data_IF_555246807684
#
_entry.id   IF_555246807684
#
_cell.length_a   1.000
_cell.length_b   1.000
_cell.length_c   1.000
_cell.angle_alpha   90.00
_cell.angle_beta   90.00
_cell.angle_gamma   90.00
#
_symmetry.space_group_name_H-M   'P 1'
#
loop_
_entity.id
_entity.type
_entity.pdbx_description
1 polymer ?
#
# COMPACT_ATOMS: atom_id res chain seq x y z
N UNK A 1 7.71 13.64 20.99
CA UNK A 1 7.16 13.38 19.74
C UNK A 1 6.39 14.38 19.14
N UNK A 2 6.48 15.07 18.00
CA UNK A 2 5.23 15.75 16.93
C UNK A 2 3.96 15.01 16.64
N UNK A 3 3.50 15.14 17.36
CA UNK A 3 2.48 14.11 16.75
C UNK A 3 2.34 14.07 14.95
N UNK A 4 2.95 14.92 14.12
CA UNK A 4 2.76 15.71 12.79
C UNK A 4 3.89 14.07 12.10
N UNK A 5 4.87 13.60 12.69
CA UNK A 5 5.18 13.14 11.71
C UNK A 5 5.65 11.39 12.79
N UNK A 6 5.03 10.33 11.65
CA UNK A 6 5.27 8.92 12.73
C UNK A 6 6.20 8.60 12.92
N UNK A 7 6.86 7.38 13.83
CA UNK A 7 7.89 7.23 13.96
C UNK A 7 8.02 5.65 13.12
N UNK A 8 7.15 5.11 12.60
CA UNK A 8 6.87 3.82 11.89
C UNK A 8 6.18 4.03 10.16
N UNK A 9 6.78 3.02 9.59
CA UNK A 9 5.56 3.10 8.25
C UNK A 9 5.05 1.86 7.69
N UNK A 10 4.27 1.23 7.29
CA UNK A 10 3.87 0.23 6.56
C UNK A 10 4.00 0.53 4.53
N UNK A 11 5.02 -0.42 4.35
CA UNK A 11 5.17 -0.26 3.23
C UNK A 11 4.78 -1.49 2.70
N UNK A 12 3.92 -1.52 0.88
CA UNK A 12 3.35 -3.24 0.67
C UNK A 12 4.72 -3.26 -1.03
N UNK A 13 5.23 -4.28 -1.04
CA UNK A 13 6.61 -3.79 -2.12
C UNK A 13 6.12 -4.76 -3.07
N UNK A 14 5.38 -4.26 -4.29
CA UNK A 14 4.86 -4.88 -5.46
C UNK A 14 5.67 -5.71 -6.09
N UNK A 15 5.32 -7.10 -6.67
CA UNK A 15 6.09 -8.14 -7.62
C UNK A 15 5.58 -7.41 -9.29
N UNK A 16 4.45 -7.53 -9.27
CA UNK A 16 3.42 -7.23 -10.35
C UNK A 16 2.98 -5.92 -10.86
N UNK A 17 3.54 -4.64 -10.22
CA UNK A 17 2.87 -3.30 -10.43
C UNK A 17 2.71 -2.87 -12.06
N UNK A 18 1.52 -2.43 -12.21
CA UNK A 18 1.41 -2.00 -13.48
C UNK A 18 0.07 -1.28 -13.45
N UNK A 19 -0.53 -0.57 -14.58
CA UNK A 19 -1.29 0.33 -14.70
C UNK A 19 -2.77 -0.79 -14.83
N UNK A 20 -4.06 -0.10 -13.94
CA UNK A 20 -4.99 -1.19 -13.83
C UNK A 20 -6.10 -0.67 -14.20
N UNK A 21 -7.01 -1.71 -15.50
CA UNK A 21 -8.21 -0.79 -16.43
C UNK A 21 -8.93 -0.59 -15.70
N UNK A 22 -9.39 -1.18 -14.44
CA UNK A 22 -10.19 -1.02 -13.35
C UNK A 22 -10.67 0.19 -12.67
N UNK A 23 -9.06 1.09 -12.59
CA UNK A 23 -9.10 2.16 -11.91
C UNK A 23 -8.78 3.58 -13.67
N UNK A 24 -8.66 2.95 -14.44
CA UNK A 24 -8.60 4.34 -15.64
C UNK A 24 -9.32 5.46 -15.42
N UNK A 25 -10.37 5.19 -15.15
CA UNK A 25 -11.58 5.88 -15.23
C UNK A 25 -11.53 6.98 -14.34
N UNK A 26 -11.04 7.20 -13.31
CA UNK A 26 -10.88 7.53 -11.97
C UNK A 26 -9.96 7.89 -11.43
N UNK A 27 -8.73 7.50 -11.63
CA UNK A 27 -7.29 7.42 -11.85
C UNK A 27 -6.06 8.28 -12.79
N UNK A 28 -6.33 9.61 -12.88
CA UNK A 28 -5.96 10.15 -13.89
C UNK A 28 -4.65 10.51 -13.65
N UNK A 29 -3.41 9.72 -12.67
CA UNK A 29 -1.91 9.60 -12.70
C UNK A 29 -1.95 8.44 -13.48
N UNK A 30 -2.96 7.36 -13.92
CA UNK A 30 -2.17 6.27 -14.79
C UNK A 30 -2.39 6.86 -15.97
N UNK A 31 -0.86 6.47 -16.59
CA UNK A 31 -0.52 6.45 -18.06
C UNK A 31 0.07 5.12 -18.75
N UNK A 32 -1.27 4.98 -19.74
CA UNK A 32 -1.14 4.00 -20.95
C UNK A 32 -0.27 3.69 -22.02
N UNK A 33 0.34 5.19 -22.44
CA UNK A 33 1.17 5.77 -23.31
C UNK A 33 2.36 5.23 -23.08
N UNK A 34 2.73 4.07 -22.68
CA UNK A 34 4.52 3.57 -22.48
C UNK A 34 4.55 3.01 -24.20
N UNK A 35 5.48 3.97 -24.69
CA UNK A 35 5.96 3.43 -26.28
C UNK A 35 6.92 1.84 -26.27
N UNK A 36 6.62 0.77 -27.29
CA UNK A 36 7.20 -0.40 -26.64
C UNK A 36 8.30 -0.90 -27.15
N UNK A 37 9.41 0.03 -27.24
CA UNK A 37 10.80 -0.11 -27.40
C UNK A 37 11.54 0.85 -26.66
N UNK A 38 11.06 0.91 -25.61
CA UNK A 38 11.67 1.22 -24.47
C UNK A 38 11.31 1.03 -23.06
N UNK A 39 10.22 0.39 -22.92
CA UNK A 39 10.04 -0.20 -21.51
C UNK A 39 10.83 -0.93 -21.00
N UNK A 40 11.41 -0.17 -19.57
CA UNK A 40 11.85 -0.77 -18.47
C UNK A 40 10.67 -1.34 -17.74
N UNK A 41 10.93 -2.79 -17.40
CA UNK A 41 10.23 -3.21 -16.84
C UNK A 41 9.49 -2.62 -15.63
N UNK A 42 8.41 -2.12 -15.69
CA UNK A 42 7.93 -1.23 -14.92
C UNK A 42 7.46 -1.70 -13.71
N UNK A 43 7.12 -3.19 -13.26
CA UNK A 43 7.51 -3.89 -12.11
C UNK A 43 8.12 -4.03 -11.26
N UNK A 44 9.48 -4.32 -12.25
CA UNK A 44 11.11 -4.07 -11.05
C UNK A 44 11.22 -2.74 -10.90
N UNK A 45 10.85 -2.01 -11.95
CA UNK A 45 11.32 -0.34 -11.41
C UNK A 45 10.85 0.21 -10.42
N UNK A 46 8.81 -0.04 -10.34
CA UNK A 46 8.81 -0.38 -8.90
C UNK A 46 9.09 -1.24 -7.86
N UNK A 47 9.24 -1.88 -8.07
CA UNK A 47 10.08 -2.97 -7.31
C UNK A 47 11.12 -2.19 -6.37
N UNK A 48 11.90 -1.84 -7.38
CA UNK A 48 13.57 -1.37 -7.36
C UNK A 48 13.19 0.44 -6.26
N UNK A 49 11.99 0.92 -6.60
CA UNK A 49 11.65 2.25 -5.71
C UNK A 49 11.29 1.61 -4.69
N UNK A 50 10.39 1.18 -4.29
CA UNK A 50 10.00 0.91 -2.97
C UNK A 50 10.77 -0.18 -2.34
N UNK A 51 11.73 -0.71 -3.07
CA UNK A 51 13.39 -0.93 -1.60
C UNK A 51 13.86 -0.24 -1.65
N UNK A 52 13.88 1.13 -1.90
CA UNK A 52 15.21 2.20 -2.05
C UNK A 52 14.34 3.40 -1.31
N UNK A 53 12.62 3.18 -0.86
CA UNK A 53 12.52 3.84 -0.12
C UNK A 53 11.91 3.78 1.15
N UNK A 54 12.28 2.08 1.36
CA UNK A 54 12.45 1.42 2.64
C UNK A 54 13.88 1.86 2.95
N UNK A 55 14.75 1.69 2.30
CA UNK A 55 16.33 1.92 2.91
C UNK A 55 16.16 3.43 3.31
N UNK A 56 15.80 4.36 1.90
CA UNK A 56 16.09 5.71 2.78
C UNK A 56 14.97 5.72 3.78
N UNK A 57 14.28 5.31 4.53
CA UNK A 57 13.49 5.55 5.54
C UNK A 57 14.06 4.96 6.75
N UNK A 58 14.47 4.30 6.90
CA UNK A 58 15.18 3.53 7.57
C UNK A 58 16.49 4.05 7.72
N UNK A 59 17.39 4.44 7.00
CA UNK A 59 18.50 5.36 7.34
C UNK A 59 18.44 6.57 8.12
N UNK A 60 16.74 7.52 7.74
CA UNK A 60 16.66 8.49 8.39
C UNK A 60 15.95 8.06 10.08
N UNK A 61 16.00 6.98 10.37
CA UNK A 61 15.80 6.63 11.45
C UNK A 61 14.30 6.20 11.64
N UNK A 62 13.47 6.11 10.71
CA UNK A 62 11.80 5.74 10.59
C UNK A 62 11.67 3.74 10.78
N UNK A 63 11.10 3.03 11.27
CA UNK A 63 10.74 1.94 11.49
C UNK A 63 9.72 1.73 10.36
N UNK A 64 10.33 0.81 9.41
CA UNK A 64 9.81 0.04 8.11
C UNK A 64 9.33 -1.01 7.98
N UNK A 65 7.85 -1.52 8.19
CA UNK A 65 7.61 -2.93 8.00
C UNK A 65 7.14 -3.10 6.56
N UNK A 66 8.33 -3.43 5.55
CA UNK A 66 7.47 -4.11 4.43
C UNK A 66 7.03 -5.54 4.08
N UNK A 67 5.60 -5.48 3.53
CA UNK A 67 5.40 -6.60 2.85
C UNK A 67 5.02 -6.78 2.02
N UNK A 68 5.55 -8.01 1.47
CA UNK A 68 6.39 -8.64 0.01
C UNK A 68 4.50 -8.71 -0.51
N UNK A 69 3.73 -8.34 -1.93
CA UNK A 69 3.02 -9.30 -2.73
C UNK A 69 3.14 -9.68 -4.02
N UNK A 70 3.26 -10.70 -3.65
CA UNK A 70 3.80 -11.52 -5.36
C UNK A 70 2.44 -12.15 -6.15
N UNK A 71 1.07 -11.39 -5.62
CA UNK A 71 0.08 -11.94 -6.40
C UNK A 71 0.27 -10.97 -7.68
N UNK A 72 -0.40 -11.74 -9.10
CA UNK A 72 -0.25 -11.39 -10.00
C UNK A 72 -1.32 -10.30 -10.20
N UNK A 73 -2.25 -10.01 -9.43
CA UNK A 73 -3.72 -9.70 -10.13
C UNK A 73 -3.82 -8.39 -9.24
N UNK A 74 -3.23 -8.16 -8.31
CA UNK A 74 -3.06 -6.77 -7.20
C UNK A 74 -1.87 -5.99 -7.85
N UNK A 75 -1.87 -4.86 -9.05
CA UNK A 75 -1.44 -4.50 -9.81
C UNK A 75 -1.38 -2.44 -9.25
N UNK A 76 -2.22 -2.61 -7.96
CA UNK A 76 -2.20 -1.46 -7.08
C UNK A 76 -1.46 -2.01 -6.10
N UNK A 77 -1.22 -2.70 -5.26
CA UNK A 77 -1.09 -3.00 -3.67
C UNK A 77 -0.18 -2.41 -2.78
N UNK A 78 0.70 -1.66 -3.49
CA UNK A 78 2.02 -0.89 -3.53
C UNK A 78 1.26 0.01 -2.73
N UNK A 79 -0.27 0.30 -2.75
CA UNK A 79 -0.94 1.80 -1.86
C UNK A 79 -2.08 1.38 -0.93
N UNK A 80 -1.00 0.65 0.11
CA UNK A 80 -1.87 0.43 1.33
C UNK A 80 -2.82 1.54 2.07
N UNK A 81 -2.30 2.70 2.18
CA UNK A 81 -3.36 3.63 2.48
C UNK A 81 -4.92 3.74 1.76
N UNK A 82 -5.13 3.24 0.74
CA UNK A 82 -6.45 3.34 0.13
C UNK A 82 -7.31 1.88 0.55
N UNK A 83 -6.75 1.40 1.85
CA UNK A 83 -7.72 0.32 2.30
C UNK A 83 -7.54 0.33 3.58
N UNK A 84 -6.51 1.07 4.33
CA UNK A 84 -6.75 1.36 5.82
C UNK A 84 -5.95 2.54 6.54
N UNK A 85 -6.22 2.71 7.57
CA UNK A 85 -5.24 4.03 7.77
C UNK A 85 -5.20 3.77 9.63
N UNK A 86 -4.66 4.72 10.04
CA UNK A 86 -4.36 4.25 11.43
C UNK A 86 -4.24 5.79 12.03
N UNK A 87 -4.34 5.92 13.44
CA UNK A 87 -5.03 7.42 14.18
C UNK A 87 -4.37 7.00 15.25
N UNK A 88 -3.92 8.67 16.05
CA UNK A 88 -3.39 9.04 17.10
C UNK A 88 -4.57 8.02 18.41
N UNK A 89 -4.24 7.73 19.13
CA UNK A 89 -4.99 6.82 20.33
C UNK A 89 -5.53 4.98 19.80
N UNK A 90 -4.73 4.92 18.78
CA UNK A 90 -4.90 3.22 18.56
C UNK A 90 -5.91 2.82 17.73
N UNK A 91 -6.59 3.60 17.47
CA UNK A 91 -7.54 3.20 15.97
C UNK A 91 -7.18 2.87 14.68
N UNK A 92 -7.13 2.31 14.57
CA UNK A 92 -7.39 1.84 12.74
C UNK A 92 -8.46 1.41 11.90
N UNK A 93 -8.69 1.92 10.73
CA UNK A 93 -9.91 2.10 10.18
C UNK A 93 -9.78 1.49 8.87
N UNK A 94 -10.65 0.36 8.17
CA UNK A 94 -10.38 -0.18 6.95
C UNK A 94 -11.30 0.03 6.09
N UNK A 95 -11.15 0.71 5.15
CA UNK A 95 -12.12 1.26 4.27
C UNK A 95 -12.89 0.43 2.64
N UNK A 96 -13.56 0.64 2.38
CA UNK A 96 -14.37 0.57 0.92
C UNK A 96 -13.68 0.70 -0.13
N UNK A 97 -13.28 -0.32 -0.72
CA UNK A 97 -12.33 -0.50 -2.59
C UNK A 97 -13.62 0.01 -3.51
N UNK A 98 -13.26 0.63 -4.05
CA UNK A 98 -14.52 0.98 -5.26
C UNK A 98 -14.33 -0.30 -6.31
N UNK A 99 -13.13 -0.01 -6.83
CA UNK A 99 -12.75 -1.04 -7.94
C UNK A 99 -12.50 -2.66 -7.14
N UNK A 100 -13.19 -3.32 -8.25
CA UNK A 100 -13.75 -4.92 -7.53
C UNK A 100 -12.43 -5.47 -7.40
N UNK A 101 -11.06 -5.29 -8.23
CA UNK A 101 -10.11 -6.17 -8.10
C UNK A 101 -9.65 -5.44 -7.07
N UNK A 102 -9.25 -4.41 -7.05
CA UNK A 102 -8.69 -3.83 -5.19
C UNK A 102 -8.72 -4.14 -4.15
N UNK A 103 -10.29 -4.81 -3.98
CA UNK A 103 -10.70 -5.03 -2.58
C UNK A 103 -10.23 -6.30 -2.25
N UNK A 104 -9.04 -7.31 -3.14
CA UNK A 104 -8.31 -8.49 -3.02
C UNK A 104 -7.02 -7.75 -2.26
N UNK A 105 -6.52 -6.26 -2.10
CA UNK A 105 -5.52 -5.94 -1.58
C UNK A 105 -5.78 -5.82 -0.13
N UNK A 106 -6.59 -5.81 -0.04
CA UNK A 106 -6.76 -5.95 1.68
C UNK A 106 -6.15 -7.15 2.22
N UNK A 107 -4.99 -7.02 3.63
CA UNK A 107 -4.36 -7.71 3.44
C UNK A 107 -4.44 -8.05 4.88
N UNK A 108 -5.05 -9.11 6.10
CA UNK A 108 -5.34 -9.63 6.83
C UNK A 108 -3.85 -9.75 8.05
N UNK A 109 -3.05 -10.14 7.37
CA UNK A 109 -1.83 -10.29 7.78
C UNK A 109 -1.10 -9.18 8.18
N UNK A 110 -1.21 -7.69 7.58
CA UNK A 110 -0.68 -6.76 8.11
C UNK A 110 -1.64 -6.02 9.24
N UNK A 111 -2.80 -6.46 8.78
CA UNK A 111 -3.70 -5.98 9.92
C UNK A 111 -3.38 -6.87 11.52
N UNK A 112 -3.02 -8.09 11.39
CA UNK A 112 -2.24 -9.13 12.86
C UNK A 112 -1.32 -8.27 12.92
N UNK A 113 -0.37 -7.95 12.03
CA UNK A 113 1.29 -7.97 12.47
C UNK A 113 0.76 -5.93 13.47
N UNK A 114 0.22 -4.96 12.69
CA UNK A 114 0.13 -3.79 13.64
C UNK A 114 -0.57 -4.30 14.93
N UNK A 115 -2.34 -5.21 15.02
CA UNK A 115 -2.31 -5.52 16.61
C UNK A 115 -1.47 -6.38 17.28
N UNK A 116 -0.23 -6.95 16.95
CA UNK A 116 0.35 -7.64 17.91
C UNK A 116 1.64 -6.41 18.22
N UNK A 117 1.86 -5.88 17.27
CA UNK A 117 3.28 -4.72 17.46
C UNK A 117 3.09 -3.30 18.12
N UNK A 118 1.73 -3.00 17.73
CA UNK A 118 1.22 -1.37 18.23
C UNK A 118 0.23 -1.45 18.97
N UNK A 119 -0.29 -0.85 20.11
CA UNK A 119 -1.65 -0.68 20.52
C UNK A 119 -2.41 -0.35 19.89
N UNK A 120 -3.27 -1.28 19.39
CA UNK A 120 -4.00 -0.76 18.60
C UNK A 120 -5.57 -1.30 19.43
N UNK A 121 -6.46 -0.09 19.69
CA UNK A 121 -7.14 -0.42 21.00
C UNK A 121 -8.78 -0.43 20.18
N UNK A 122 -9.17 0.05 18.64
CA UNK A 122 -9.98 0.13 18.28
C UNK A 122 -9.96 -0.25 16.71
N UNK A 123 -10.57 -0.93 16.23
CA UNK A 123 -11.19 -1.32 14.67
C UNK A 123 -12.16 -0.93 14.07
N UNK A 124 -12.30 0.01 13.35
CA UNK A 124 -13.89 0.14 12.69
C UNK A 124 -13.51 -0.17 10.50
N UNK A 125 -14.42 -1.43 10.82
CA UNK A 125 -14.22 -1.57 9.55
C UNK A 125 -15.68 -1.15 8.54
N UNK A 126 -15.49 -0.46 7.71
CA UNK A 126 -15.98 0.36 6.80
C UNK A 126 -16.16 -0.36 5.43
N UNK A 127 -14.72 -1.77 5.17
CA UNK A 127 -15.09 -2.63 3.98
C UNK A 127 -16.03 -3.45 3.52
N UNK A 128 -17.23 -3.47 4.00
CA UNK A 128 -18.61 -4.07 3.82
C UNK A 128 -19.37 -2.99 3.55
N UNK A 129 -19.24 -1.82 3.01
CA UNK A 129 -19.54 -0.62 2.25
C UNK A 129 -19.92 -0.63 1.16
N UNK A 130 -19.18 -1.58 0.23
CA UNK A 130 -18.81 -2.00 -1.09
C UNK A 130 -19.80 -1.82 -2.02
#
# INVERSE_FOLDING_TARGET
MSPQAPGSVVLVRPHHFAPNPQTNTDNSYQSWDVAPLFKPDIAQAAYNASTRLAESLEDAGVDVHVFEDTHAHRPDSVFPNNWFSTHAGGRMVLYPMFAENRRTERRSDIVDFLKKHYQVGEVVDFSGLE
#
